data_IF_606425959169
#
_entry.id   IF_606425959169
#
_cell.length_a   1.000
_cell.length_b   1.000
_cell.length_c   1.000
_cell.angle_alpha   90.00
_cell.angle_beta   90.00
_cell.angle_gamma   90.00
#
_symmetry.space_group_name_H-M   'P 1'
#
loop_
_entity.id
_entity.type
_entity.pdbx_description
1 polymer ?
#
# COMPACT_ATOMS: atom_id res chain seq x y z
N UNK A 1 18.93 -32.59 64.31
CA UNK A 1 20.23 -31.90 65.49
C UNK A 1 20.96 -32.83 65.47
N UNK A 2 22.17 -33.54 64.50
CA UNK A 2 23.28 -34.77 64.32
C UNK A 2 24.45 -33.93 64.74
N UNK A 3 25.08 -33.96 66.34
CA UNK A 3 26.29 -33.79 66.65
C UNK A 3 27.24 -34.36 66.17
N UNK A 4 28.18 -33.65 65.44
CA UNK A 4 29.41 -34.35 64.70
C UNK A 4 30.56 -34.38 65.93
N UNK A 5 30.75 -35.27 66.80
CA UNK A 5 32.10 -35.17 67.32
C UNK A 5 33.57 -35.41 66.99
N UNK A 6 33.96 -34.91 66.03
CA UNK A 6 35.39 -34.93 66.12
C UNK A 6 36.27 -35.07 66.60
N UNK A 7 36.83 -36.49 67.12
CA UNK A 7 37.81 -36.80 67.90
C UNK A 7 38.95 -36.79 67.24
N UNK A 8 40.22 -36.07 68.19
CA UNK A 8 41.36 -35.81 67.33
C UNK A 8 42.40 -36.85 68.27
N UNK A 9 42.50 -37.73 67.21
CA UNK A 9 43.89 -38.58 67.15
C UNK A 9 44.55 -38.44 66.66
N UNK A 10 45.98 -38.27 66.96
CA UNK A 10 47.11 -38.39 66.23
C UNK A 10 48.03 -36.67 66.24
N UNK A 11 48.10 -36.19 67.27
CA UNK A 11 49.38 -35.24 66.44
C UNK A 11 50.57 -35.25 66.03
N UNK A 12 50.84 -36.16 64.85
CA UNK A 12 51.74 -36.04 64.04
C UNK A 12 51.70 -36.69 62.41
N UNK A 13 50.40 -37.05 61.94
CA UNK A 13 50.19 -37.09 60.55
C UNK A 13 49.56 -35.59 59.75
N UNK A 14 50.86 -35.55 58.91
CA UNK A 14 50.40 -34.56 57.95
C UNK A 14 48.84 -33.87 58.01
N UNK A 15 48.53 -33.49 58.72
CA UNK A 15 46.93 -32.80 58.19
C UNK A 15 46.65 -31.62 57.34
N UNK A 16 46.82 -32.30 55.87
CA UNK A 16 46.23 -31.07 54.96
C UNK A 16 44.67 -30.95 55.47
N UNK A 17 44.78 -29.95 56.47
CA UNK A 17 43.68 -29.14 56.53
C UNK A 17 42.62 -28.76 55.66
N UNK A 18 43.53 -28.25 54.35
CA UNK A 18 42.59 -27.84 53.30
C UNK A 18 41.98 -29.42 52.88
N UNK A 19 42.29 -30.67 52.63
CA UNK A 19 41.68 -31.24 52.62
C UNK A 19 40.39 -31.76 52.72
N UNK A 20 40.35 -31.91 54.54
CA UNK A 20 40.01 -31.81 55.54
C UNK A 20 38.06 -30.80 55.28
N UNK A 21 38.77 -29.20 55.21
CA UNK A 21 37.82 -28.42 54.97
C UNK A 21 37.34 -29.16 53.60
N UNK A 22 38.03 -29.37 52.26
CA UNK A 22 37.24 -29.40 51.16
C UNK A 22 36.47 -30.77 51.27
N UNK A 23 36.94 -31.81 52.22
CA UNK A 23 35.64 -32.83 52.32
C UNK A 23 34.62 -32.56 53.29
N UNK A 24 34.35 -31.84 53.59
CA UNK A 24 33.38 -30.78 55.06
C UNK A 24 32.59 -29.92 54.12
N UNK A 25 33.23 -29.05 52.76
CA UNK A 25 32.82 -28.21 51.65
C UNK A 25 31.72 -29.17 50.75
N UNK A 26 32.88 -30.09 50.11
CA UNK A 26 32.28 -30.94 49.59
C UNK A 26 30.62 -32.16 50.16
N UNK A 27 30.44 -32.08 51.25
CA UNK A 27 29.45 -32.65 52.07
C UNK A 27 28.29 -31.18 51.82
N UNK A 28 28.73 -30.42 52.27
CA UNK A 28 27.77 -29.13 52.46
C UNK A 28 27.32 -28.89 50.88
N UNK A 29 28.09 -29.25 50.03
CA UNK A 29 27.59 -28.69 48.53
C UNK A 29 26.42 -29.53 48.12
N UNK A 30 26.38 -30.79 48.77
CA UNK A 30 25.82 -31.81 48.60
C UNK A 30 23.75 -31.60 48.20
N UNK A 31 23.51 -30.49 49.34
CA UNK A 31 21.93 -29.76 49.18
C UNK A 31 21.57 -28.84 48.51
N UNK A 32 22.71 -27.70 48.09
CA UNK A 32 22.88 -27.56 46.83
C UNK A 32 22.84 -27.83 45.20
N UNK A 33 23.56 -29.09 45.04
CA UNK A 33 23.51 -29.71 43.99
C UNK A 33 22.17 -30.53 43.59
N UNK A 34 21.45 -30.70 45.13
CA UNK A 34 20.01 -31.48 44.53
C UNK A 34 19.06 -29.70 44.44
N UNK A 35 19.26 -28.98 44.89
CA UNK A 35 18.28 -27.58 44.54
C UNK A 35 18.88 -27.44 43.30
N UNK A 36 19.71 -27.50 42.75
CA UNK A 36 20.38 -27.36 41.47
C UNK A 36 19.98 -28.32 40.36
N UNK A 37 19.60 -29.55 40.64
CA UNK A 37 18.93 -30.94 40.06
C UNK A 37 17.50 -30.65 40.17
N UNK A 38 17.23 -30.35 41.05
CA UNK A 38 15.48 -29.89 41.25
C UNK A 38 14.98 -28.09 40.11
N UNK A 39 15.73 -27.13 40.32
CA UNK A 39 15.56 -26.52 39.29
C UNK A 39 15.84 -26.95 37.95
N UNK A 40 16.62 -27.76 37.24
CA UNK A 40 17.01 -28.47 36.46
C UNK A 40 15.38 -28.91 35.62
N UNK A 41 15.34 -29.89 36.54
CA UNK A 41 14.07 -30.77 36.33
C UNK A 41 12.49 -29.52 36.04
N UNK A 42 12.05 -29.14 36.89
CA UNK A 42 11.43 -28.05 36.93
C UNK A 42 11.68 -27.12 35.90
N UNK A 43 12.70 -26.22 35.59
CA UNK A 43 13.11 -25.57 34.05
C UNK A 43 12.46 -26.32 33.14
N UNK A 44 13.30 -28.06 33.06
CA UNK A 44 12.59 -28.56 31.92
C UNK A 44 10.93 -29.01 31.69
N UNK A 45 10.42 -29.59 32.72
CA UNK A 45 8.92 -29.35 32.82
C UNK A 45 8.38 -28.05 32.37
N UNK A 46 8.88 -27.29 32.59
CA UNK A 46 8.47 -25.20 32.22
C UNK A 46 8.38 -25.17 30.73
N UNK A 47 9.30 -25.99 30.48
CA UNK A 47 10.10 -25.47 28.37
C UNK A 47 9.20 -26.69 27.79
N UNK A 48 8.86 -27.91 28.54
CA UNK A 48 7.79 -29.06 27.72
C UNK A 48 6.53 -28.55 27.98
N UNK A 49 5.91 -27.52 28.74
CA UNK A 49 4.66 -27.58 29.11
C UNK A 49 4.61 -25.76 27.97
N UNK A 50 5.60 -24.67 27.79
CA UNK A 50 5.35 -23.84 26.55
C UNK A 50 5.55 -24.71 25.26
N UNK A 51 6.52 -25.50 25.30
CA UNK A 51 6.20 -26.17 24.08
C UNK A 51 4.71 -26.55 23.21
N UNK A 52 4.04 -26.91 24.31
CA UNK A 52 3.14 -27.41 24.16
C UNK A 52 1.96 -27.07 24.05
N UNK A 53 2.03 -25.95 24.55
CA UNK A 53 1.19 -24.66 24.88
C UNK A 53 1.41 -23.88 23.24
N UNK A 54 2.79 -24.05 22.87
CA UNK A 54 2.91 -23.56 21.58
C UNK A 54 2.17 -24.48 20.40
N UNK A 55 1.98 -25.80 20.53
CA UNK A 55 1.56 -26.29 19.73
C UNK A 55 0.35 -26.44 19.60
N UNK A 56 -0.34 -26.51 20.29
CA UNK A 56 -1.81 -26.42 20.66
C UNK A 56 -2.44 -25.05 19.65
N UNK A 57 -1.82 -23.93 20.56
CA UNK A 57 -2.19 -22.83 20.24
C UNK A 57 -2.20 -22.41 17.93
N UNK A 58 -0.91 -23.43 17.89
CA UNK A 58 -0.64 -23.18 16.29
C UNK A 58 -2.06 -24.18 15.89
N UNK A 59 -2.14 -24.84 16.42
CA UNK A 59 -3.79 -26.29 16.12
C UNK A 59 -4.43 -25.60 15.59
N UNK A 60 -4.92 -24.55 16.99
CA UNK A 60 -6.22 -23.60 17.00
C UNK A 60 -6.14 -22.78 16.17
N UNK A 61 -4.94 -22.37 15.59
CA UNK A 61 -4.99 -21.16 14.49
C UNK A 61 -4.91 -21.59 13.00
N UNK A 62 -4.31 -23.18 13.04
CA UNK A 62 -4.72 -24.00 11.49
C UNK A 62 -6.25 -24.21 12.01
N UNK A 63 -7.14 -24.57 12.64
CA UNK A 63 -8.21 -24.90 12.83
C UNK A 63 -9.24 -23.78 12.34
N UNK A 64 -8.83 -22.45 13.18
CA UNK A 64 -9.84 -21.57 13.09
C UNK A 64 -9.05 -21.24 11.03
N UNK A 65 -8.51 -21.03 10.63
CA UNK A 65 -7.97 -20.81 9.07
C UNK A 65 -8.80 -21.58 8.37
N UNK A 66 -9.44 -23.01 8.95
CA UNK A 66 -9.33 -24.15 7.76
C UNK A 66 -11.39 -24.21 8.17
N UNK A 67 -11.78 -23.30 9.32
CA UNK A 67 -13.15 -22.96 9.37
C UNK A 67 -13.66 -21.71 8.92
N UNK A 68 -12.76 -20.62 7.69
CA UNK A 68 -13.13 -20.27 7.28
C UNK A 68 -13.84 -20.58 5.90
N UNK A 69 -15.29 -20.10 5.64
CA UNK A 69 -16.02 -20.68 4.68
C UNK A 69 -15.19 -20.60 3.23
N UNK A 70 -14.31 -19.89 2.78
CA UNK A 70 -13.37 -19.56 1.94
C UNK A 70 -12.51 -21.07 1.39
N UNK A 71 -11.75 -21.77 2.88
CA UNK A 71 -11.12 -22.62 2.41
C UNK A 71 -10.82 -23.46 1.62
N UNK A 72 -11.99 -24.25 1.06
CA UNK A 72 -12.26 -24.97 0.33
C UNK A 72 -13.02 -24.71 -1.26
N UNK A 73 -13.42 -23.03 -1.19
CA UNK A 73 -13.79 -22.58 -2.44
C UNK A 73 -12.97 -21.85 -3.31
N UNK A 74 -11.59 -22.22 -3.17
CA UNK A 74 -10.27 -21.80 -3.82
C UNK A 74 -10.46 -22.04 -5.59
N UNK A 75 -11.17 -21.41 -6.01
CA UNK A 75 -11.42 -21.51 -7.51
C UNK A 75 -10.24 -20.70 -8.18
N UNK A 76 -9.20 -21.01 -8.28
CA UNK A 76 -8.04 -20.18 -9.65
C UNK A 76 -8.16 -19.79 -10.78
N UNK A 77 -8.86 -18.68 -10.66
CA UNK A 77 -8.99 -18.02 -12.05
C UNK A 77 -7.18 -17.93 -12.89
N UNK A 78 -7.07 -18.32 -13.79
CA UNK A 78 -6.25 -18.09 -14.98
C UNK A 78 -6.35 -17.29 -16.24
N UNK A 79 -5.85 -16.42 -16.17
CA UNK A 79 -5.91 -15.01 -18.08
C UNK A 79 -5.15 -16.21 -19.14
N UNK A 80 -5.66 -16.00 -19.97
CA UNK A 80 -4.20 -16.17 -21.05
C UNK A 80 -3.68 -15.22 -21.73
N UNK A 81 -3.76 -13.86 -21.08
CA UNK A 81 -2.98 -13.07 -21.51
C UNK A 81 -1.89 -12.27 -20.15
N UNK A 82 -1.06 -12.06 -20.26
CA UNK A 82 0.07 -11.08 -19.67
C UNK A 82 -0.07 -10.03 -19.11
N UNK A 83 -1.17 -8.88 -19.97
CA UNK A 83 -1.88 -8.02 -19.83
C UNK A 83 -3.27 -8.15 -18.71
N UNK A 84 -3.72 -9.31 -18.37
CA UNK A 84 -4.59 -9.54 -17.79
C UNK A 84 -4.42 -10.06 -16.51
N UNK A 85 -5.02 -9.75 -14.92
CA UNK A 85 -4.99 -10.57 -13.73
C UNK A 85 -6.07 -10.71 -13.38
N UNK A 86 -6.49 -11.77 -13.39
CA UNK A 86 -7.44 -12.38 -12.63
C UNK A 86 -7.54 -13.15 -11.32
N UNK A 87 -8.69 -12.53 -10.22
CA UNK A 87 -8.33 -12.95 -9.11
C UNK A 87 -9.41 -13.35 -8.63
N UNK A 88 -9.88 -14.42 -8.07
CA UNK A 88 -10.62 -15.54 -7.65
C UNK A 88 -11.35 -15.06 -6.21
N UNK A 89 -12.32 -14.61 -5.51
CA UNK A 89 -12.91 -14.53 -4.42
C UNK A 89 -14.09 -15.36 -4.03
N UNK A 90 -14.19 -15.12 -2.42
CA UNK A 90 -15.39 -16.24 -2.16
C UNK A 90 -17.15 -15.96 -3.34
N UNK A 91 -17.61 -17.13 -3.45
CA UNK A 91 -18.45 -17.20 -4.16
C UNK A 91 -18.19 -17.32 -5.83
N UNK A 92 -16.99 -17.50 -6.24
CA UNK A 92 -16.74 -17.94 -7.59
C UNK A 92 -17.25 -19.05 -8.11
N UNK A 93 -17.75 -18.79 -9.08
CA UNK A 93 -18.09 -19.72 -9.86
C UNK A 93 -17.53 -20.41 -11.20
N UNK A 94 -17.54 -21.70 -11.10
CA UNK A 94 -16.96 -22.33 -12.44
C UNK A 94 -17.13 -22.25 -13.92
N UNK A 95 -16.52 -21.34 -15.02
CA UNK A 95 -16.47 -20.73 -16.25
C UNK A 95 -15.54 -20.43 -16.61
N UNK A 96 -15.86 -20.39 -18.21
CA UNK A 96 -14.89 -19.38 -18.99
C UNK A 96 -15.98 -18.60 -19.97
N UNK A 97 -15.23 -17.40 -19.60
CA UNK A 97 -15.50 -16.06 -20.74
C UNK A 97 -13.89 -15.16 -21.37
N UNK A 98 -14.63 -15.06 -22.85
CA UNK A 98 -13.84 -14.62 -23.72
C UNK A 98 -13.82 -13.11 -23.60
N UNK A 99 -12.53 -12.06 -22.68
CA UNK A 99 -12.16 -10.59 -22.71
C UNK A 99 -11.85 -9.97 -23.58
N UNK A 100 -12.27 -9.03 -24.95
CA UNK A 100 -11.25 -8.05 -24.95
C UNK A 100 -11.21 -7.09 -24.84
N UNK A 101 -9.85 -6.43 -24.26
CA UNK A 101 -9.63 -4.99 -23.49
C UNK A 101 -9.13 -4.03 -24.71
N UNK A 102 -10.66 -3.35 -24.80
CA UNK A 102 -10.39 -2.35 -25.72
C UNK A 102 -9.88 -0.86 -25.59
N UNK A 103 -9.69 -0.52 -23.94
CA UNK A 103 -9.34 0.43 -23.52
C UNK A 103 -9.06 -0.05 -21.87
N UNK A 104 -8.15 0.88 -21.45
CA UNK A 104 -7.47 0.78 -20.26
C UNK A 104 -8.02 2.39 -18.96
N UNK A 105 -8.54 2.51 -17.91
CA UNK A 105 -8.88 3.65 -17.05
C UNK A 105 -7.29 4.21 -16.66
N UNK A 106 -7.49 5.50 -17.35
CA UNK A 106 -6.23 6.33 -17.37
C UNK A 106 -6.21 7.63 -16.26
N UNK A 107 -5.59 8.05 -15.81
CA UNK A 107 -5.93 9.07 -14.82
C UNK A 107 -5.44 10.13 -15.98
N UNK A 108 -6.18 11.46 -15.42
CA UNK A 108 -5.83 12.75 -16.67
C UNK A 108 -4.35 13.46 -16.16
N UNK A 109 -3.52 13.20 -16.82
CA UNK A 109 -2.63 14.77 -16.83
C UNK A 109 -2.15 15.62 -17.70
N UNK A 110 -2.57 16.52 -17.55
CA UNK A 110 -2.28 17.83 -17.94
C UNK A 110 -1.16 19.14 -17.72
N UNK A 111 -0.53 19.43 -18.44
CA UNK A 111 0.25 20.43 -18.53
C UNK A 111 -0.08 21.90 -18.92
N UNK A 112 0.27 22.80 -17.91
CA UNK A 112 -0.17 24.42 -18.49
C UNK A 112 0.66 24.54 -19.32
N UNK A 113 0.21 25.70 -20.19
CA UNK A 113 1.40 26.24 -21.10
C UNK A 113 2.62 27.04 -19.80
N UNK A 114 3.90 27.34 -20.70
CA UNK A 114 4.73 28.32 -19.91
C UNK A 114 4.48 29.47 -19.29
N UNK A 115 4.97 29.35 -17.80
CA UNK A 115 4.67 30.36 -17.34
C UNK A 115 6.07 30.76 -16.44
N UNK A 116 6.78 32.03 -16.30
CA UNK A 116 7.26 32.16 -15.37
C UNK A 116 7.11 32.55 -14.34
N UNK A 117 6.21 33.19 -13.77
CA UNK A 117 5.20 33.69 -12.69
C UNK A 117 3.79 33.06 -12.88
N UNK A 118 3.02 32.33 -11.76
CA UNK A 118 1.11 32.46 -11.96
C UNK A 118 0.73 33.51 -12.05
N UNK A 119 -0.58 33.46 -12.85
CA UNK A 119 -1.52 34.61 -13.29
C UNK A 119 -2.09 35.07 -11.93
N UNK A 120 -2.41 34.49 -11.00
CA UNK A 120 -2.88 35.08 -9.54
C UNK A 120 -2.40 34.27 -8.71
N UNK A 121 -3.18 34.62 -7.15
CA UNK A 121 -2.78 34.15 -6.54
C UNK A 121 -4.54 32.99 -5.91
N UNK A 122 -5.28 33.21 -6.59
CA UNK A 122 -6.43 32.75 -6.56
C UNK A 122 -6.75 31.36 -7.60
N UNK A 123 -7.01 30.52 -7.13
CA UNK A 123 -6.98 29.09 -8.00
C UNK A 123 -8.15 28.36 -8.10
N UNK A 124 -8.87 27.65 -8.83
CA UNK A 124 -9.86 27.09 -8.28
C UNK A 124 -9.84 25.11 -9.40
N UNK A 125 -9.76 24.29 -8.84
CA UNK A 125 -10.15 22.98 -9.37
C UNK A 125 -11.24 22.49 -9.12
N UNK A 126 -11.63 22.17 -10.66
CA UNK A 126 -13.18 21.49 -10.83
C UNK A 126 -13.08 20.19 -11.45
N UNK A 127 -13.68 19.58 -10.29
CA UNK A 127 -13.70 17.90 -11.04
C UNK A 127 -14.88 17.89 -12.00
N UNK A 128 -14.56 16.15 -12.55
CA UNK A 128 -16.19 15.90 -13.28
C UNK A 128 -17.41 15.99 -12.87
N UNK A 129 -17.70 15.82 -11.76
CA UNK A 129 -19.17 16.12 -11.22
C UNK A 129 -19.75 17.48 -11.54
N UNK A 130 -18.06 18.92 -11.51
CA UNK A 130 -18.40 19.61 -11.11
C UNK A 130 -18.39 20.87 -9.46
N UNK A 131 -17.99 19.94 -9.04
CA UNK A 131 -17.26 20.46 -7.55
C UNK A 131 -16.27 21.25 -7.92
N UNK A 132 -16.29 22.85 -6.90
CA UNK A 132 -14.98 23.42 -6.97
C UNK A 132 -14.40 23.43 -5.61
N UNK A 133 -12.98 22.89 -6.36
CA UNK A 133 -11.91 23.00 -4.57
C UNK A 133 -11.50 24.41 -5.17
N UNK A 134 -11.55 25.67 -4.41
CA UNK A 134 -10.99 26.93 -4.57
C UNK A 134 -9.75 26.51 -3.86
N UNK A 135 -8.58 26.89 -4.37
CA UNK A 135 -7.16 27.10 -3.75
C UNK A 135 -6.49 28.34 -3.59
N UNK A 136 -5.76 29.01 -2.61
CA UNK A 136 -4.82 30.05 -2.59
C UNK A 136 -3.80 30.30 -1.95
N UNK A 137 -2.95 30.55 -3.13
CA UNK A 137 -1.53 30.58 -3.06
C UNK A 137 -0.87 31.87 -1.89
N UNK A 138 0.14 31.60 -1.55
CA UNK A 138 1.00 32.23 -0.55
C UNK A 138 1.35 33.65 -1.27
N UNK A 139 1.71 33.11 -2.67
CA UNK A 139 2.18 34.28 -3.75
C UNK A 139 2.17 33.67 -5.37
N UNK A 140 2.44 34.50 -5.49
CA UNK A 140 2.19 34.27 -7.28
C UNK A 140 3.65 33.25 -7.45
N UNK A 141 4.68 33.02 -6.58
CA UNK A 141 5.00 32.18 -7.25
C UNK A 141 4.84 30.57 -7.64
N UNK A 142 5.53 29.59 -8.96
CA UNK A 142 4.58 28.20 -9.04
C UNK A 142 4.72 27.25 -7.63
N UNK A 143 6.31 27.73 -7.01
CA UNK A 143 6.16 26.47 -5.99
C UNK A 143 5.11 26.80 -4.91
N UNK A 144 4.70 27.96 -5.12
CA UNK A 144 3.57 28.28 -3.79
C UNK A 144 2.38 28.30 -4.18
N UNK A 145 1.70 27.81 -5.68
CA UNK A 145 0.97 27.13 -6.41
C UNK A 145 1.31 25.95 -6.20
N UNK A 146 1.99 25.02 -6.34
CA UNK A 146 2.25 23.42 -6.22
C UNK A 146 2.14 23.48 -4.86
N UNK A 147 2.50 23.72 -3.90
CA UNK A 147 2.35 23.80 -2.51
C UNK A 147 0.45 23.93 -2.24
N UNK A 148 -0.12 25.05 -2.98
CA UNK A 148 -1.36 24.98 -2.51
C UNK A 148 -2.04 23.94 -2.85
N UNK A 149 -1.94 23.49 -4.37
CA UNK A 149 -2.49 22.44 -4.82
C UNK A 149 -2.12 21.11 -4.25
N UNK A 150 -1.41 20.61 -3.41
CA UNK A 150 -0.90 19.80 -3.05
C UNK A 150 -1.05 19.93 -1.63
N UNK A 151 -1.56 21.02 -0.64
CA UNK A 151 -2.34 20.81 0.22
C UNK A 151 -3.61 20.68 0.48
N UNK A 152 -4.63 21.26 -1.04
CA UNK A 152 -6.02 21.32 -1.05
C UNK A 152 -6.59 19.80 -1.16
N UNK A 153 -5.62 18.46 -1.18
CA UNK A 153 -6.20 17.68 -1.40
C UNK A 153 -7.04 16.85 -2.11
N UNK A 154 -7.42 18.32 -3.53
CA UNK A 154 -8.67 18.15 -4.32
C UNK A 154 -8.13 16.53 -5.45
N UNK A 155 -7.56 15.79 -4.73
CA UNK A 155 -7.40 14.58 -5.75
C UNK A 155 -6.84 14.91 -7.37
N UNK A 156 -5.72 15.99 -6.77
CA UNK A 156 -5.14 16.65 -8.04
C UNK A 156 -3.93 16.84 -7.60
N UNK A 157 -2.69 16.33 -7.80
CA UNK A 157 -1.18 16.49 -7.49
C UNK A 157 -0.57 17.39 -8.52
N UNK A 158 -0.19 18.56 -8.23
CA UNK A 158 0.80 19.02 -9.10
C UNK A 158 2.43 19.26 -8.94
N UNK A 159 3.30 19.42 -10.02
CA UNK A 159 4.71 19.31 -10.20
C UNK A 159 5.43 20.29 -11.03
N UNK A 160 6.02 21.18 -10.52
CA UNK A 160 6.63 22.15 -11.96
C UNK A 160 7.73 22.06 -12.51
N UNK A 161 7.72 21.57 -13.75
CA UNK A 161 8.47 20.92 -14.66
C UNK A 161 8.95 21.98 -15.44
N UNK A 162 10.84 22.06 -15.91
CA UNK A 162 11.65 23.12 -16.17
C UNK A 162 10.99 22.91 -17.72
N UNK A 163 10.91 24.49 -18.75
CA UNK A 163 10.29 24.41 -19.70
C UNK A 163 11.14 25.27 -20.78
N UNK A 164 12.47 25.72 -20.24
CA UNK A 164 13.48 26.24 -20.96
C UNK A 164 13.45 27.28 -20.39
N UNK A 165 14.48 28.48 -20.80
CA UNK A 165 14.59 29.87 -21.00
C UNK A 165 13.60 30.62 -21.72
N UNK A 166 12.97 31.72 -21.88
CA UNK A 166 12.73 32.39 -22.59
C UNK A 166 14.04 33.42 -23.27
N UNK A 167 13.19 33.39 -24.86
CA UNK A 167 14.62 34.00 -25.57
C UNK A 167 14.71 35.22 -25.21
N UNK A 168 13.62 36.09 -25.57
CA UNK A 168 13.33 37.58 -25.57
C UNK A 168 13.75 37.99 -24.23
N UNK A 169 13.50 37.49 -23.04
CA UNK A 169 13.59 38.26 -21.67
C UNK A 169 15.15 37.50 -20.71
N UNK A 170 15.33 36.43 -21.19
CA UNK A 170 16.39 35.24 -20.49
C UNK A 170 15.40 34.85 -19.08
N UNK A 171 14.81 35.20 -19.03
CA UNK A 171 13.98 34.09 -17.63
C UNK A 171 13.55 32.70 -17.64
N UNK A 172 13.38 32.00 -16.36
CA UNK A 172 13.67 30.59 -17.06
C UNK A 172 11.66 30.36 -16.90
N UNK A 173 11.65 29.80 -17.77
CA UNK A 173 10.23 29.06 -18.28
C UNK A 173 9.97 27.83 -17.48
N UNK A 174 8.51 27.64 -16.73
CA UNK A 174 8.19 26.48 -16.63
C UNK A 174 6.42 26.14 -16.95
N UNK A 175 6.38 24.90 -16.77
CA UNK A 175 5.31 24.61 -16.87
C UNK A 175 4.68 23.37 -15.62
N UNK A 176 3.53 24.03 -15.40
CA UNK A 176 2.84 22.60 -14.17
C UNK A 176 2.52 21.63 -14.97
N UNK A 177 2.66 21.09 -14.15
CA UNK A 177 2.35 19.07 -14.28
C UNK A 177 1.00 19.25 -13.10
N UNK A 178 -0.61 19.07 -13.80
CA UNK A 178 -1.52 18.04 -12.94
C UNK A 178 -1.85 16.50 -12.98
N UNK A 179 -1.83 16.05 -12.52
CA UNK A 179 -2.17 14.56 -12.54
C UNK A 179 -3.31 14.18 -11.03
N UNK A 180 -3.96 13.62 -11.98
CA UNK A 180 -5.34 13.41 -10.62
C UNK A 180 -5.16 11.77 -10.36
N UNK A 181 -5.50 11.95 -9.05
CA UNK A 181 -5.73 10.83 -8.13
C UNK A 181 -6.31 9.45 -8.88
N UNK A 182 -7.52 9.67 -9.23
CA UNK A 182 -8.14 8.63 -9.46
C UNK A 182 -8.07 8.62 -11.27
N UNK A 183 -8.19 7.44 -11.95
CA UNK A 183 -8.47 6.96 -13.25
C UNK A 183 -9.88 6.82 -13.41
N UNK A 184 -10.20 6.73 -14.57
CA UNK A 184 -11.26 6.80 -15.70
C UNK A 184 -12.03 8.54 -15.42
N UNK A 185 -13.40 8.57 -16.46
CA UNK A 185 -13.54 9.36 -16.65
C UNK A 185 -14.10 10.02 -16.00
N UNK A 186 -14.72 10.02 -14.92
CA UNK A 186 -15.22 10.83 -13.34
C UNK A 186 -13.56 11.35 -12.85
N UNK A 187 -12.18 11.18 -13.21
CA UNK A 187 -11.22 11.43 -12.84
C UNK A 187 -10.64 12.90 -13.38
N UNK A 188 -11.91 13.37 -14.28
CA UNK A 188 -11.58 14.00 -15.18
C UNK A 188 -10.95 15.70 -13.85
N UNK A 189 -10.91 16.44 -14.29
CA UNK A 189 -10.67 17.88 -14.13
C UNK A 189 -9.94 18.75 -14.95
N UNK A 190 -10.28 20.13 -14.29
CA UNK A 190 -10.22 21.12 -14.48
C UNK A 190 -9.26 22.04 -14.06
N UNK A 191 -8.43 23.11 -14.13
CA UNK A 191 -7.99 23.92 -13.63
C UNK A 191 -8.02 25.38 -14.16
N UNK A 192 -8.67 26.62 -12.84
CA UNK A 192 -8.56 27.28 -13.47
C UNK A 192 -7.91 28.33 -12.69
N UNK A 193 -7.64 29.72 -13.16
CA UNK A 193 -7.26 31.16 -12.50
C UNK A 193 -8.40 31.84 -11.98
N UNK A 194 -8.87 32.03 -10.86
CA UNK A 194 -9.99 32.42 -10.47
C UNK A 194 -10.55 31.63 -9.06
N UNK A 195 -11.43 32.90 -8.61
CA UNK A 195 -12.37 32.08 -7.49
C UNK A 195 -13.53 30.84 -7.81
N UNK A 196 -13.90 30.44 -7.24
CA UNK A 196 -15.49 29.52 -7.74
C UNK A 196 -16.25 30.76 -8.45
N UNK A 197 -16.69 31.46 -7.79
CA UNK A 197 -17.60 32.54 -8.19
C UNK A 197 -17.42 32.92 -9.21
N UNK A 198 -15.97 33.03 -10.33
CA UNK A 198 -15.79 33.67 -11.29
C UNK A 198 -15.78 32.11 -12.54
N UNK A 199 -15.58 31.02 -12.03
CA UNK A 199 -15.83 29.29 -13.00
C UNK A 199 -17.14 29.77 -12.93
N UNK A 200 -17.78 29.83 -12.16
CA UNK A 200 -19.37 29.50 -12.64
C UNK A 200 -19.95 30.71 -12.87
N UNK A 201 -19.25 32.00 -13.43
CA UNK A 201 -19.56 33.36 -14.54
C UNK A 201 -19.00 33.01 -15.41
N UNK A 202 -18.42 32.44 -15.63
CA UNK A 202 -17.43 31.30 -17.16
C UNK A 202 -16.39 32.85 -17.91
N UNK A 203 -16.15 33.84 -16.66
CA UNK A 203 -14.66 34.72 -16.27
C UNK A 203 -13.73 34.16 -16.24
N UNK A 204 -13.31 33.07 -15.09
CA UNK A 204 -11.58 32.83 -14.89
C UNK A 204 -11.52 32.02 -16.14
N UNK A 205 -10.23 32.13 -16.16
CA UNK A 205 -9.22 31.33 -17.32
C UNK A 205 -9.34 29.96 -16.96
N UNK A 206 -9.11 29.28 -17.99
CA UNK A 206 -8.81 27.73 -18.13
C UNK A 206 -7.30 27.62 -18.32
N UNK A 207 -6.23 27.22 -17.25
CA UNK A 207 -5.31 27.21 -17.46
C UNK A 207 -4.71 25.72 -18.30
N UNK A 208 -5.41 25.18 -18.28
CA UNK A 208 -5.27 23.70 -19.36
C UNK A 208 -5.96 23.60 -20.31
N UNK A 209 -6.47 24.79 -20.68
CA UNK A 209 -7.04 24.73 -22.19
C UNK A 209 -6.48 26.25 -22.58
N UNK A 210 -5.75 26.68 -21.53
CA UNK A 210 -4.77 27.93 -22.70
C UNK A 210 -3.86 27.60 -24.25
N UNK A 211 -4.03 28.37 -25.26
CA UNK A 211 -3.04 28.13 -25.91
C UNK A 211 -1.56 27.94 -25.39
N UNK A 212 -0.67 26.90 -25.59
CA UNK A 212 0.22 26.29 -25.32
C UNK A 212 0.29 25.19 -24.02
N UNK A 213 -0.63 25.17 -23.56
CA UNK A 213 -1.05 23.78 -22.58
C UNK A 213 -1.84 22.75 -22.99
N UNK A 214 -1.29 21.42 -22.75
CA UNK A 214 -1.51 20.30 -23.82
C UNK A 214 -2.12 19.06 -22.05
N UNK A 215 -3.10 17.96 -23.05
CA UNK A 215 -3.29 16.99 -21.92
C UNK A 215 -2.64 15.95 -22.57
N UNK A 216 -1.38 15.73 -21.97
CA UNK A 216 -0.67 14.17 -22.13
C UNK A 216 -1.38 12.90 -21.84
N UNK A 217 -2.38 13.04 -21.11
CA UNK A 217 -3.14 11.77 -20.93
C UNK A 217 -4.45 12.60 -20.43
N UNK A 218 -5.85 11.88 -21.20
CA UNK A 218 -6.86 12.01 -20.77
C UNK A 218 -6.99 11.21 -19.82
N UNK A 219 -8.45 11.99 -18.82
CA UNK A 219 -9.00 10.72 -17.84
C UNK A 219 -9.96 10.17 -18.90
N UNK A 220 -9.92 8.60 -19.24
CA UNK A 220 -10.63 7.50 -19.53
C UNK A 220 -10.76 6.35 -18.59
N UNK A 221 -11.85 5.63 -18.93
CA UNK A 221 -12.66 4.72 -18.32
C UNK A 221 -11.94 3.48 -19.06
N UNK A 222 -11.89 2.28 -18.06
CA UNK A 222 -11.57 0.96 -18.56
C UNK A 222 -12.88 0.56 -19.79
N UNK A 223 -12.28 0.08 -20.70
CA UNK A 223 -13.81 -0.83 -21.57
C UNK A 223 -13.26 -1.97 -22.32
N UNK A 224 -14.03 -2.95 -21.79
CA UNK A 224 -13.84 -4.36 -21.87
C UNK A 224 -14.96 -4.95 -22.55
N UNK A 225 -14.95 -5.71 -24.10
CA UNK A 225 -16.35 -6.32 -24.48
C UNK A 225 -15.71 -7.65 -24.53
N UNK A 226 -17.45 -8.37 -24.26
CA UNK A 226 -17.91 -9.68 -23.75
C UNK A 226 -18.35 -10.15 -25.15
N UNK A 227 -18.28 -11.18 -25.44
CA UNK A 227 -18.12 -11.92 -26.86
C UNK A 227 -18.47 -10.90 -28.44
N UNK A 228 -17.11 -10.01 -28.07
CA UNK A 228 -17.07 -9.69 -29.12
C UNK A 228 -17.01 -10.66 -30.65
N UNK A 229 -17.73 -9.60 -31.39
CA UNK A 229 -17.94 -10.29 -32.88
C UNK A 229 -19.06 -11.13 -33.18
N UNK A 230 -19.96 -11.47 -31.91
CA UNK A 230 -21.45 -12.75 -32.04
C UNK A 230 -22.64 -10.88 -31.93
N UNK A 231 -23.71 -12.00 -32.02
CA UNK A 231 -25.09 -10.64 -31.93
C UNK A 231 -25.25 -10.39 -30.30
N UNK A 232 -24.39 -11.11 -29.65
CA UNK A 232 -24.62 -10.59 -27.66
C UNK A 232 -23.49 -10.05 -27.47
N UNK A 233 -22.85 -9.36 -28.05
CA UNK A 233 -21.39 -8.42 -28.32
C UNK A 233 -22.12 -7.63 -26.87
N UNK A 234 -21.18 -7.41 -25.96
CA UNK A 234 -21.58 -6.86 -24.67
C UNK A 234 -20.54 -5.80 -24.10
N UNK A 235 -20.70 -4.59 -24.09
CA UNK A 235 -19.42 -3.50 -23.74
C UNK A 235 -19.81 -2.94 -22.38
N UNK A 236 -18.67 -3.18 -21.64
CA UNK A 236 -18.37 -3.60 -19.81
C UNK A 236 -17.43 -2.11 -19.38
N UNK A 237 -18.11 -1.01 -18.64
CA UNK A 237 -17.10 0.03 -19.00
C UNK A 237 -16.67 -0.20 -16.93
N UNK A 238 -15.41 0.11 -16.95
CA UNK A 238 -14.90 0.58 -15.74
C UNK A 238 -14.27 1.85 -15.18
N UNK A 239 -14.50 2.94 -13.88
CA UNK A 239 -13.75 3.85 -14.16
C UNK A 239 -12.21 3.25 -13.28
N UNK A 240 -12.23 2.19 -12.60
CA UNK A 240 -10.64 1.67 -12.43
C UNK A 240 -10.10 0.51 -13.03
N UNK A 241 -9.17 -0.10 -13.13
CA UNK A 241 -8.52 -0.85 -14.17
C UNK A 241 -9.31 -2.28 -13.38
N UNK A 242 -9.85 -2.17 -12.97
CA UNK A 242 -10.62 -3.67 -12.09
C UNK A 242 -11.71 -3.94 -12.49
N UNK A 243 -12.14 -4.66 -12.78
CA UNK A 243 -13.20 -5.01 -12.99
C UNK A 243 -14.10 -6.43 -11.62
N UNK A 244 -15.23 -5.78 -10.94
CA UNK A 244 -15.54 -6.58 -9.72
C UNK A 244 -16.49 -7.24 -10.04
N UNK A 245 -17.16 -6.61 -11.16
CA UNK A 245 -18.73 -7.64 -11.33
C UNK A 245 -19.21 -8.09 -12.53
N UNK A 246 -17.68 -8.48 -13.52
CA UNK A 246 -18.14 -9.13 -14.57
C UNK A 246 -18.12 -10.69 -14.42
N UNK A 247 -17.77 -11.17 -13.34
CA UNK A 247 -18.23 -12.57 -13.06
C UNK A 247 -18.60 -12.27 -11.32
N UNK A 248 -19.81 -13.32 -10.76
CA UNK A 248 -19.74 -13.30 -9.13
C UNK A 248 -18.62 -13.87 -9.15
N UNK A 249 -18.26 -13.30 -7.98
CA UNK A 249 -16.64 -14.04 -7.79
C UNK A 249 -15.29 -13.84 -8.07
N UNK A 250 -15.23 -12.88 -8.77
CA UNK A 250 -14.26 -12.86 -9.94
C UNK A 250 -13.96 -10.98 -10.16
N UNK A 251 -12.57 -10.59 -9.93
CA UNK A 251 -12.03 -9.13 -10.38
C UNK A 251 -11.17 -9.55 -10.99
N UNK A 252 -11.60 -8.90 -12.14
CA UNK A 252 -10.52 -9.15 -13.71
C UNK A 252 -9.87 -7.63 -13.64
N UNK A 253 -8.33 -7.46 -13.26
CA UNK A 253 -7.62 -6.49 -13.28
C UNK A 253 -6.90 -6.42 -14.59
N UNK A 254 -7.50 -5.05 -15.46
CA UNK A 254 -6.12 -5.26 -16.90
C UNK A 254 -5.47 -4.11 -16.43
N UNK A 255 -4.23 -4.83 -17.04
CA UNK A 255 -2.66 -3.80 -17.04
C UNK A 255 -2.10 -2.90 -18.21
N UNK A 256 -2.52 -3.42 -19.15
CA UNK A 256 -2.56 -3.06 -20.69
C UNK A 256 -3.63 -3.40 -21.42
N UNK A 257 -3.79 -2.13 -22.38
CA UNK A 257 -4.53 -2.57 -23.77
C UNK A 257 -3.43 -3.03 -24.28
N UNK A 258 -4.05 -4.01 -25.58
CA UNK A 258 -3.25 -4.80 -26.57
C UNK A 258 -2.64 -3.35 -27.63
N UNK A 259 -1.45 -3.61 -27.77
CA UNK A 259 -1.02 -2.94 -29.02
C UNK A 259 -1.69 -2.83 -30.16
N UNK A 260 -2.53 -1.59 -30.25
CA UNK A 260 -3.36 -1.21 -31.56
C UNK A 260 -2.55 -2.33 -32.79
N UNK A 261 -2.90 -3.00 -33.47
CA UNK A 261 -2.53 -3.68 -34.91
C UNK A 261 -2.23 -2.53 -35.47
#
# INVERSE_FOLDING_TARGET
>A
MIRVGISFTGLSSGLNTADLVKQLIAVESIPQQQLQAKVKAERSEITALQDLNTRVAALAKLAKELTAGDALALFTAKGSSDTVSVAARAGASPGSIDVVVDAVATAQKSVTATLSTAPTTRFTLTDATGEHTQLTAASTSLDDVVAAINRADAGVTAVKVGAGTDAATGEKLYRLQLTGAATGAAGAFSFHAGTAAEVDAGTATNLLAAPGAATVTAAADSVVRLWAGTAAEQTVTSASTTFTDLLPGVDVTVSKAPPTP
#
